data_IF_539663240102
#
_entry.id   IF_539663240102
#
_cell.length_a   1.000
_cell.length_b   1.000
_cell.length_c   1.000
_cell.angle_alpha   90.00
_cell.angle_beta   90.00
_cell.angle_gamma   90.00
#
_symmetry.space_group_name_H-M   'P 1'
#
loop_
_entity.id
_entity.type
_entity.pdbx_description
1 polymer ?
#
# COMPACT_ATOMS: atom_id res chain seq x y z
N UNK A 1 -55.49 23.59 -16.97
CA UNK A 1 -54.29 23.75 -17.80
C UNK A 1 -52.92 24.72 -17.61
N UNK A 2 -51.93 24.95 -17.33
CA UNK A 2 -50.89 23.57 -16.73
C UNK A 2 -50.36 24.33 -15.63
N UNK A 3 -49.48 23.45 -14.85
CA UNK A 3 -49.04 22.14 -14.61
C UNK A 3 -47.50 22.39 -14.00
N UNK A 4 -47.03 21.83 -13.14
CA UNK A 4 -45.67 21.28 -13.18
C UNK A 4 -45.64 19.87 -12.12
N UNK A 5 -44.99 19.15 -12.52
CA UNK A 5 -44.42 17.84 -11.75
C UNK A 5 -43.19 18.00 -11.22
N UNK A 6 -42.65 17.71 -10.45
CA UNK A 6 -40.91 17.21 -10.02
C UNK A 6 -41.55 16.40 -8.60
N UNK A 7 -41.56 15.18 -8.22
CA UNK A 7 -40.40 14.41 -8.52
C UNK A 7 -40.02 14.06 -7.09
N UNK A 8 -40.91 13.32 -6.41
CA UNK A 8 -40.26 12.35 -5.01
C UNK A 8 -39.42 11.14 -5.30
N UNK A 9 -38.39 10.85 -5.20
CA UNK A 9 -37.63 9.55 -4.92
C UNK A 9 -36.50 10.11 -4.59
N UNK A 10 -35.62 9.50 -3.27
CA UNK A 10 -34.61 9.83 -2.72
C UNK A 10 -34.68 9.53 -1.00
N UNK A 11 -35.07 9.17 -0.72
CA UNK A 11 -35.34 8.98 1.16
C UNK A 11 -35.25 7.64 1.59
N UNK A 12 -34.75 7.11 0.82
CA UNK A 12 -35.44 5.20 1.56
C UNK A 12 -33.64 4.82 1.67
N UNK A 13 -32.86 4.92 0.57
CA UNK A 13 -31.51 4.27 0.92
C UNK A 13 -30.81 5.04 1.71
N UNK A 14 -30.65 6.15 2.37
CA UNK A 14 -29.87 6.98 3.34
C UNK A 14 -30.28 6.21 4.88
N UNK A 15 -31.77 6.08 5.17
CA UNK A 15 -32.22 5.50 6.35
C UNK A 15 -31.62 4.22 6.57
N UNK A 16 -31.30 3.33 5.70
CA UNK A 16 -30.86 2.20 5.83
C UNK A 16 -29.59 1.72 5.93
N UNK A 17 -28.35 2.67 5.41
CA UNK A 17 -27.48 2.76 6.13
C UNK A 17 -27.12 3.30 6.93
N UNK A 18 -27.94 4.51 8.27
CA UNK A 18 -27.72 4.99 8.96
C UNK A 18 -28.05 3.80 10.29
N UNK A 19 -29.27 3.00 9.78
CA UNK A 19 -29.37 1.96 10.57
C UNK A 19 -28.56 1.10 10.73
N UNK A 20 -27.75 0.52 9.56
CA UNK A 20 -26.62 -0.83 9.92
C UNK A 20 -25.27 0.09 10.60
N UNK A 21 -25.25 1.50 10.34
CA UNK A 21 -24.50 1.89 11.00
C UNK A 21 -24.46 2.50 12.56
N UNK A 22 -25.83 2.39 12.90
CA UNK A 22 -25.91 2.59 14.56
C UNK A 22 -26.30 1.40 14.99
N UNK A 23 -26.57 0.12 14.19
CA UNK A 23 -26.35 -1.29 14.59
C UNK A 23 -24.99 -1.49 15.00
N UNK A 24 -24.05 -1.33 14.35
CA UNK A 24 -22.53 -1.60 13.90
C UNK A 24 -21.62 -0.67 15.35
N UNK A 25 -22.63 0.13 15.62
CA UNK A 25 -21.70 1.74 17.00
C UNK A 25 -22.56 0.89 17.89
N UNK A 26 -23.14 0.17 17.95
CA UNK A 26 -24.31 -0.59 19.20
C UNK A 26 -23.65 -1.69 19.64
N UNK A 27 -23.09 -2.38 18.78
CA UNK A 27 -22.46 -3.74 18.73
C UNK A 27 -20.84 -3.63 19.28
N UNK A 28 -20.37 -2.14 18.53
CA UNK A 28 -19.06 -1.79 18.96
C UNK A 28 -19.06 -1.34 21.04
N UNK A 29 -20.02 -0.30 21.28
CA UNK A 29 -20.63 -0.11 22.49
C UNK A 29 -20.38 -1.34 23.82
N UNK A 30 -20.85 -2.43 23.27
CA UNK A 30 -21.12 -3.81 24.08
C UNK A 30 -19.52 -4.11 24.31
N UNK A 31 -18.45 -3.99 23.85
CA UNK A 31 -17.73 -4.81 23.65
C UNK A 31 -16.52 -4.31 23.92
N UNK A 32 -16.48 -3.05 25.25
CA UNK A 32 -15.39 -2.81 25.89
C UNK A 32 -14.15 -2.55 25.18
N UNK A 33 -14.09 -3.00 24.15
CA UNK A 33 -12.18 -2.73 23.90
C UNK A 33 -12.33 -2.08 22.85
N UNK A 34 -11.08 -2.00 22.33
CA UNK A 34 -10.92 -1.04 21.12
C UNK A 34 -11.62 -2.06 19.77
N UNK A 35 -11.76 -1.33 18.90
CA UNK A 35 -12.56 -1.87 18.11
C UNK A 35 -11.84 -2.66 16.81
N UNK A 36 -11.97 -4.08 16.59
CA UNK A 36 -11.10 -4.78 15.20
C UNK A 36 -11.12 -4.12 14.16
N UNK A 37 -12.33 -3.37 13.51
CA UNK A 37 -12.74 -2.49 12.69
C UNK A 37 -12.26 -1.06 12.47
N UNK A 38 -12.09 -0.43 13.78
CA UNK A 38 -11.52 0.89 14.00
C UNK A 38 -10.13 0.61 14.23
N UNK A 39 -9.44 0.01 14.76
CA UNK A 39 -7.87 -0.76 14.69
C UNK A 39 -6.74 -1.08 13.06
N UNK A 40 -8.30 -1.55 12.21
CA UNK A 40 -8.17 -1.42 10.96
C UNK A 40 -7.94 -0.16 10.05
N UNK A 41 -8.96 0.81 10.33
CA UNK A 41 -8.86 1.77 9.35
C UNK A 41 -8.10 2.51 9.75
N UNK A 42 -7.82 2.71 11.34
CA UNK A 42 -6.41 3.66 11.57
C UNK A 42 -5.06 3.33 11.21
N UNK A 43 -5.04 1.13 11.18
CA UNK A 43 -3.72 1.11 10.77
C UNK A 43 -3.70 1.17 9.39
N UNK A 44 -4.69 1.34 8.55
CA UNK A 44 -4.41 1.67 7.02
C UNK A 44 -4.57 3.21 6.69
N UNK A 45 -5.34 4.11 7.23
CA UNK A 45 -4.82 5.63 6.71
C UNK A 45 -3.37 6.27 7.48
N UNK A 46 -2.64 5.08 8.28
CA UNK A 46 -1.05 5.70 8.55
C UNK A 46 -0.41 4.26 8.91
N UNK A 47 0.47 4.09 7.70
CA UNK A 47 1.24 2.82 7.74
C UNK A 47 2.13 2.69 9.49
N UNK A 48 1.80 1.50 9.91
CA UNK A 48 1.93 1.57 11.07
C UNK A 48 1.14 2.27 12.62
N UNK A 49 0.18 2.98 12.46
CA UNK A 49 -0.55 3.16 13.67
C UNK A 49 -1.96 2.25 14.28
N UNK A 50 -2.14 1.26 13.22
CA UNK A 50 -2.71 -0.14 13.85
C UNK A 50 -2.14 -0.76 14.82
N UNK A 51 -0.49 -0.38 15.31
CA UNK A 51 0.32 -1.68 16.33
C UNK A 51 0.70 -1.07 17.07
N UNK A 52 0.40 0.19 17.56
CA UNK A 52 0.44 1.11 18.96
C UNK A 52 -0.40 0.73 19.59
N UNK A 53 -2.12 0.07 19.06
CA UNK A 53 -3.08 -0.24 19.96
C UNK A 53 -2.90 -1.59 20.27
N UNK A 54 -2.08 -2.62 19.57
CA UNK A 54 -2.26 -4.19 19.78
C UNK A 54 -0.99 -4.23 21.29
N UNK A 55 -0.35 -3.31 21.42
CA UNK A 55 1.36 -3.19 22.49
C UNK A 55 1.76 -4.30 22.28
N UNK A 56 2.16 -4.45 21.17
CA UNK A 56 3.53 -5.43 20.12
C UNK A 56 4.28 -4.23 19.33
N UNK A 57 4.79 -3.66 20.44
CA UNK A 57 6.06 -2.68 19.33
C UNK A 57 6.87 -3.03 18.34
N UNK A 58 6.76 -4.54 18.25
CA UNK A 58 8.12 -5.18 17.53
C UNK A 58 7.38 -5.16 16.03
N UNK A 59 6.37 -5.71 16.02
CA UNK A 59 5.67 -5.94 14.86
C UNK A 59 5.15 -4.18 14.10
N UNK A 60 4.16 -3.72 14.94
CA UNK A 60 4.65 -2.27 14.12
C UNK A 60 5.64 -1.63 13.71
N UNK A 61 6.89 -1.71 13.92
CA UNK A 61 8.08 -1.19 14.04
C UNK A 61 8.60 -2.10 12.49
N UNK A 62 8.42 -3.46 12.45
CA UNK A 62 8.60 -4.20 11.33
C UNK A 62 7.80 -3.42 9.86
N UNK A 63 6.83 -3.33 10.22
CA UNK A 63 6.18 -2.71 9.08
C UNK A 63 5.68 -1.68 8.69
N UNK A 64 6.44 -0.53 9.73
CA UNK A 64 6.59 1.05 9.61
C UNK A 64 8.16 0.71 8.87
N UNK A 65 8.89 0.20 8.96
CA UNK A 65 10.64 -0.16 8.80
C UNK A 65 9.87 -0.16 7.07
N UNK A 66 9.70 -1.05 6.87
CA UNK A 66 9.42 -2.00 5.46
C UNK A 66 8.66 -0.28 4.64
N UNK A 67 7.33 -0.10 5.20
CA UNK A 67 6.89 1.16 4.19
C UNK A 67 7.71 2.67 4.26
N UNK A 68 8.70 2.50 4.82
CA UNK A 68 9.33 3.73 4.96
C UNK A 68 10.40 3.34 4.23
N UNK A 69 10.87 2.09 3.59
CA UNK A 69 11.72 1.97 3.14
C UNK A 69 11.26 1.87 1.36
N UNK A 70 10.34 1.37 1.73
CA UNK A 70 9.39 1.51 0.18
C UNK A 70 8.93 3.00 -0.36
N UNK A 71 8.96 3.79 0.47
CA UNK A 71 8.41 5.05 0.72
C UNK A 71 10.02 5.80 -0.07
N UNK A 72 10.81 5.54 0.73
CA UNK A 72 12.38 6.28 0.56
C UNK A 72 12.57 5.66 -1.39
N UNK A 73 12.51 4.44 -1.44
CA UNK A 73 12.82 4.22 -2.96
C UNK A 73 11.82 4.33 -4.01
N UNK A 74 10.55 4.78 -3.68
CA UNK A 74 9.57 5.26 -4.17
C UNK A 74 10.10 6.61 -4.78
N UNK A 75 10.15 7.44 -3.75
CA UNK A 75 11.13 9.21 -3.95
C UNK A 75 12.36 8.98 -4.43
N UNK A 76 12.72 7.92 -4.30
CA UNK A 76 14.66 7.88 -5.06
C UNK A 76 14.22 7.80 -6.54
N UNK A 77 13.40 6.53 -6.97
CA UNK A 77 13.45 6.37 -8.50
C UNK A 77 12.57 7.23 -9.08
N UNK A 78 11.92 8.66 -8.38
CA UNK A 78 10.55 9.74 -9.03
C UNK A 78 12.01 10.33 -9.47
N UNK A 79 12.65 10.77 -8.65
CA UNK A 79 13.75 11.36 -8.68
C UNK A 79 14.82 10.87 -10.08
N UNK A 80 15.13 9.73 -10.05
CA UNK A 80 15.73 9.35 -10.96
C UNK A 80 15.09 8.96 -12.29
N UNK A 81 13.91 9.04 -12.33
CA UNK A 81 12.76 8.80 -13.32
C UNK A 81 12.50 10.16 -14.27
N UNK A 82 12.96 11.17 -13.64
CA UNK A 82 12.95 12.87 -14.01
C UNK A 82 13.74 13.13 -14.61
N UNK A 83 15.37 12.43 -14.42
CA UNK A 83 16.45 12.15 -14.96
C UNK A 83 16.59 12.20 -16.04
N UNK A 84 15.99 10.63 -15.94
CA UNK A 84 16.39 9.56 -17.52
C UNK A 84 15.08 10.32 -18.39
N UNK A 85 13.85 11.01 -18.14
CA UNK A 85 13.05 11.46 -19.27
C UNK A 85 13.77 12.77 -19.52
N UNK A 86 14.17 13.35 -18.83
CA UNK A 86 15.47 14.66 -19.65
C UNK A 86 16.44 14.14 -20.56
N UNK A 87 17.34 12.87 -20.14
CA UNK A 87 18.31 12.65 -20.75
C UNK A 87 17.39 11.86 -22.40
N UNK A 88 16.63 11.14 -22.18
CA UNK A 88 15.73 10.58 -23.40
C UNK A 88 15.16 11.80 -24.59
N UNK A 89 14.23 13.15 -24.33
CA UNK A 89 14.42 13.99 -24.61
C UNK A 89 15.21 15.04 -25.52
N UNK A 90 16.40 15.04 -24.64
CA UNK A 90 17.23 15.98 -25.10
C UNK A 90 17.84 14.80 -26.09
N UNK A 91 18.55 14.08 -26.35
CA UNK A 91 18.82 13.09 -26.74
C UNK A 91 18.43 12.78 -28.23
N UNK A 92 16.85 12.20 -28.24
CA UNK A 92 15.57 12.71 -29.04
C UNK A 92 15.55 14.11 -30.03
N UNK A 93 15.66 14.85 -29.02
CA UNK A 93 15.41 16.29 -29.57
C UNK A 93 16.95 16.78 -30.57
N UNK A 94 17.81 16.62 -30.36
CA UNK A 94 19.41 16.38 -30.91
C UNK A 94 19.16 15.34 -32.10
N UNK A 95 18.34 14.28 -32.24
CA UNK A 95 19.07 13.55 -33.39
C UNK A 95 17.94 13.75 -34.46
N UNK A 96 17.08 14.27 -33.91
CA UNK A 96 15.53 14.82 -34.45
C UNK A 96 16.25 15.60 -35.27
N UNK A 97 17.22 16.95 -34.49
CA UNK A 97 17.28 18.44 -35.38
C UNK A 97 18.58 17.86 -36.27
N UNK A 98 19.49 16.62 -35.78
CA UNK A 98 20.39 16.18 -37.13
C UNK A 98 19.69 15.67 -38.18
N UNK A 99 18.75 14.84 -37.90
CA UNK A 99 17.67 14.41 -39.15
C UNK A 99 16.98 15.31 -40.09
N UNK A 100 16.83 16.43 -39.73
CA UNK A 100 16.05 17.33 -40.33
C UNK A 100 17.40 18.43 -41.10
N UNK A 101 18.27 18.46 -40.17
CA UNK A 101 19.54 19.18 -41.14
C UNK A 101 19.68 17.98 -42.46
N UNK A 102 19.64 17.02 -42.31
CA UNK A 102 19.89 15.94 -43.37
C UNK A 102 19.21 15.77 -44.09
N UNK A 103 17.62 16.53 -44.10
CA UNK A 103 16.45 16.51 -45.22
C UNK A 103 15.88 16.03 -44.79
N UNK A 104 15.61 14.80 -43.46
CA UNK A 104 14.48 14.27 -43.42
C UNK A 104 13.35 14.50 -42.77
N UNK A 105 12.07 15.23 -42.71
CA UNK A 105 11.22 15.76 -42.44
C UNK A 105 10.20 15.06 -42.30
N UNK A 106 9.92 14.05 -42.72
CA UNK A 106 8.61 13.28 -42.81
C UNK A 106 8.67 12.83 -41.13
N UNK A 107 7.45 12.86 -40.59
CA UNK A 107 7.91 12.71 -38.76
C UNK A 107 7.65 10.91 -38.90
N UNK A 108 6.96 9.97 -39.69
CA UNK A 108 6.97 8.87 -39.71
C UNK A 108 8.70 8.03 -39.89
N UNK A 109 9.32 8.87 -41.40
CA UNK A 109 11.11 8.59 -40.81
C UNK A 109 11.20 8.59 -39.72
N UNK A 110 11.60 10.14 -39.37
CA UNK A 110 11.60 10.33 -38.02
C UNK A 110 11.84 9.57 -36.82
N UNK A 111 10.59 8.91 -37.06
CA UNK A 111 10.31 7.75 -35.51
C UNK A 111 11.21 6.53 -35.90
N UNK A 112 11.22 6.06 -37.14
CA UNK A 112 11.80 5.17 -37.73
C UNK A 112 13.37 4.79 -37.13
N UNK A 113 13.97 6.08 -37.77
CA UNK A 113 15.96 6.49 -37.68
C UNK A 113 15.31 6.84 -35.85
N UNK A 114 14.81 7.45 -35.32
CA UNK A 114 15.00 7.36 -33.96
C UNK A 114 15.49 6.24 -32.83
N UNK A 115 14.35 5.17 -33.46
CA UNK A 115 14.11 3.66 -33.03
C UNK A 115 15.34 2.74 -33.39
N UNK A 116 15.82 3.16 -34.58
CA UNK A 116 17.34 2.62 -34.87
C UNK A 116 18.63 3.28 -34.40
N UNK A 117 18.64 4.63 -33.83
CA UNK A 117 19.39 5.07 -32.85
C UNK A 117 19.76 4.38 -32.04
N UNK A 118 20.87 3.85 -31.72
CA UNK A 118 21.51 3.27 -29.90
C UNK A 118 21.37 3.74 -29.17
N UNK A 119 21.47 5.06 -29.34
CA UNK A 119 21.90 6.41 -27.79
C UNK A 119 20.54 6.48 -27.61
N UNK A 120 19.33 6.85 -28.60
CA UNK A 120 17.81 6.98 -28.26
C UNK A 120 17.23 6.14 -27.96
N UNK A 121 17.33 4.73 -28.33
CA UNK A 121 17.23 3.72 -27.69
C UNK A 121 17.42 2.96 -26.25
N UNK A 122 18.73 3.50 -25.89
CA UNK A 122 19.39 3.58 -24.28
C UNK A 122 18.89 4.19 -23.71
N UNK A 123 18.03 5.63 -23.88
CA UNK A 123 17.62 6.19 -23.24
C UNK A 123 16.02 5.98 -22.78
N UNK A 124 15.26 5.39 -23.64
CA UNK A 124 14.44 4.95 -23.50
C UNK A 124 14.08 4.30 -22.65
N UNK A 125 14.63 3.15 -22.86
CA UNK A 125 15.26 1.68 -21.44
C UNK A 125 15.52 2.73 -20.45
N UNK A 126 16.28 3.17 -20.40
CA UNK A 126 16.37 3.96 -19.20
C UNK A 126 14.88 4.00 -18.61
N UNK A 127 14.32 5.26 -19.30
CA UNK A 127 13.26 5.88 -18.55
C UNK A 127 12.59 4.36 -18.43
N UNK A 128 12.26 3.74 -19.20
CA UNK A 128 10.72 2.22 -19.19
C UNK A 128 11.82 1.36 -17.74
N UNK A 129 12.66 1.19 -17.18
CA UNK A 129 13.40 0.42 -16.33
C UNK A 129 13.29 1.39 -15.11
N UNK A 130 13.01 2.43 -15.20
CA UNK A 130 12.93 3.66 -14.16
C UNK A 130 11.08 3.61 -13.96
N UNK A 131 9.94 3.80 -14.74
CA UNK A 131 8.68 3.14 -14.67
C UNK A 131 8.79 2.00 -13.66
N UNK A 132 9.21 0.63 -14.38
CA UNK A 132 9.21 -0.65 -13.95
C UNK A 132 9.54 -0.76 -12.17
N UNK A 133 10.58 -0.03 -12.01
CA UNK A 133 10.97 0.13 -11.03
C UNK A 133 10.34 0.69 -9.57
N UNK A 134 9.59 2.08 -10.14
CA UNK A 134 8.55 2.90 -9.53
C UNK A 134 7.60 1.78 -9.39
N UNK A 135 7.20 1.23 -10.68
CA UNK A 135 5.46 -0.34 -9.71
C UNK A 135 6.19 -1.10 -9.00
N UNK A 136 6.92 -1.94 -9.31
CA UNK A 136 7.78 -2.57 -8.47
C UNK A 136 7.69 -2.31 -6.92
N UNK A 137 7.82 -1.15 -6.31
CA UNK A 137 7.99 -0.35 -5.17
C UNK A 137 6.34 0.14 -4.68
N UNK A 138 5.94 0.30 -5.45
CA UNK A 138 3.85 0.59 -5.35
C UNK A 138 3.78 -0.89 -4.93
N UNK A 139 3.77 -1.91 -5.81
CA UNK A 139 3.55 -3.15 -5.16
C UNK A 139 3.91 -3.49 -4.11
N UNK A 140 4.92 -3.39 -3.80
CA UNK A 140 5.97 -3.86 -2.37
C UNK A 140 5.01 -2.73 -1.20
N UNK A 141 4.48 -1.73 -1.48
CA UNK A 141 4.14 -0.66 -0.48
C UNK A 141 2.63 -1.28 0.06
N UNK A 142 2.36 -1.30 -1.31
CA UNK A 142 0.63 -1.80 -0.94
C UNK A 142 0.40 -2.98 -0.39
N UNK A 143 1.37 -3.83 -0.77
CA UNK A 143 1.56 -5.43 -0.45
C UNK A 143 1.40 -5.33 1.08
N UNK A 144 2.60 -4.22 1.91
CA UNK A 144 3.10 -4.30 3.05
C UNK A 144 2.33 -3.51 3.56
N UNK A 145 0.81 -2.27 3.15
CA UNK A 145 0.11 -1.76 3.83
C UNK A 145 -1.19 -2.92 4.29
N UNK A 146 -1.48 -3.95 3.11
CA UNK A 146 -2.62 -4.80 3.52
C UNK A 146 -2.15 -5.81 4.44
N UNK A 147 -0.67 -6.34 4.36
CA UNK A 147 -0.59 -7.34 5.08
C UNK A 147 -0.61 -7.12 6.33
N UNK A 148 0.32 -5.79 6.72
CA UNK A 148 0.05 -5.11 8.10
C UNK A 148 -1.56 -4.93 9.01
N UNK A 149 -2.15 -5.08 7.65
CA UNK A 149 -3.55 -4.54 8.11
C UNK A 149 -4.60 -6.42 8.47
N UNK A 150 -4.00 -7.01 8.19
CA UNK A 150 -3.89 -8.76 8.35
C UNK A 150 -3.77 -8.73 9.16
N UNK A 151 -2.21 -8.72 9.60
CA UNK A 151 -2.03 -9.11 10.46
C UNK A 151 -2.41 -8.43 12.36
N UNK A 152 -2.80 -7.02 12.48
CA UNK A 152 -3.25 -6.64 13.10
C UNK A 152 -4.94 -7.33 13.41
N UNK A 153 -5.20 -7.09 12.35
CA UNK A 153 -6.71 -7.82 12.69
C UNK A 153 -6.83 -9.60 13.39
N UNK A 154 -6.06 -10.60 12.74
CA UNK A 154 -5.44 -11.44 12.99
C UNK A 154 -5.25 -11.30 14.72
N UNK A 155 -4.12 -10.45 15.22
CA UNK A 155 -3.94 -10.30 16.17
C UNK A 155 -5.06 -10.05 17.59
N UNK A 156 -5.37 -9.37 16.66
CA UNK A 156 -6.90 -8.77 17.72
C UNK A 156 -8.03 -10.47 17.71
N UNK A 157 -8.04 -10.94 16.81
CA UNK A 157 -8.92 -12.23 17.52
C UNK A 157 -8.85 -13.04 18.08
N UNK A 158 -7.18 -13.12 18.32
CA UNK A 158 -6.34 -13.91 18.84
C UNK A 158 -6.16 -12.87 20.74
N UNK A 159 -6.90 -11.71 20.82
CA UNK A 159 -6.63 -11.17 22.00
C UNK A 159 -7.08 -12.02 23.38
N UNK A 160 -8.43 -12.73 23.31
CA UNK A 160 -9.37 -13.20 23.72
C UNK A 160 -9.65 -14.68 23.78
N UNK A 161 -7.77 -15.33 23.46
CA UNK A 161 -7.63 -17.05 23.60
C UNK A 161 -6.18 -16.75 25.02
N UNK A 162 -6.66 -17.61 25.55
CA UNK A 162 -6.01 -17.79 26.72
C UNK A 162 -4.65 -17.66 26.55
N UNK A 163 -3.90 -17.56 27.33
CA UNK A 163 -2.14 -17.03 26.46
C UNK A 163 -1.54 -18.47 26.08
N UNK A 164 -0.46 -18.45 25.60
CA UNK A 164 0.07 -18.92 24.99
C UNK A 164 1.00 -20.37 25.51
N UNK A 165 1.03 -21.53 25.99
CA UNK A 165 1.88 -22.21 27.11
C UNK A 165 3.22 -22.05 26.44
N UNK A 166 3.83 -21.50 27.61
CA UNK A 166 5.39 -21.26 27.61
C UNK A 166 6.13 -22.37 27.81
N UNK A 167 7.05 -23.23 26.84
CA UNK A 167 7.78 -24.24 26.72
C UNK A 167 8.86 -23.50 27.42
N UNK A 168 8.68 -23.52 28.49
CA UNK A 168 10.43 -23.02 29.00
C UNK A 168 11.71 -24.56 28.89
N UNK A 169 12.08 -24.57 28.24
CA UNK A 169 13.05 -25.80 27.84
C UNK A 169 14.36 -25.75 28.94
N UNK A 170 13.86 -27.02 30.38
CA UNK A 170 14.73 -26.78 31.03
C UNK A 170 16.55 -27.29 30.87
N UNK A 171 17.35 -26.30 30.92
CA UNK A 171 18.78 -26.50 30.66
C UNK A 171 19.42 -27.98 31.34
N UNK A 172 19.21 -28.10 32.66
CA UNK A 172 19.85 -28.77 33.49
C UNK A 172 19.50 -30.61 33.15
N UNK A 173 18.28 -30.44 32.62
CA UNK A 173 17.78 -31.94 32.85
C UNK A 173 17.40 -32.51 31.41
N UNK A 174 17.20 -32.05 30.64
CA UNK A 174 16.97 -32.26 29.05
C UNK A 174 15.86 -32.85 29.14
N UNK A 175 14.65 -32.33 29.86
CA UNK A 175 12.81 -32.25 29.61
C UNK A 175 12.83 -30.95 29.38
N UNK A 176 11.45 -31.31 28.35
CA UNK A 176 10.24 -29.98 28.57
C UNK A 176 9.46 -29.77 29.52
N UNK A 177 9.20 -28.76 30.18
CA UNK A 177 8.25 -28.16 31.02
C UNK A 177 6.94 -27.99 30.60
N UNK A 178 5.77 -28.39 30.65
CA UNK A 178 4.37 -27.70 29.88
C UNK A 178 3.97 -27.55 31.17
N UNK A 179 3.64 -25.72 31.36
CA UNK A 179 2.86 -25.02 32.28
C UNK A 179 1.58 -24.44 31.60
N UNK A 180 0.45 -24.92 32.23
CA UNK A 180 -0.63 -24.25 31.81
C UNK A 180 -1.20 -24.05 32.86
N UNK A 181 -1.38 -22.66 32.76
CA UNK A 181 -2.22 -21.54 33.18
C UNK A 181 -3.92 -21.31 33.46
N UNK A 182 -5.09 -22.15 34.26
CA UNK A 182 -6.30 -22.38 34.10
C UNK A 182 -6.57 -20.85 34.89
N UNK A 183 -7.74 -19.95 34.68
CA UNK A 183 -8.36 -19.08 35.72
C UNK A 183 -9.87 -19.63 36.33
N UNK A 184 -8.90 -19.93 37.54
CA UNK A 184 -10.06 -20.56 37.99
C UNK A 184 -11.03 -19.16 38.66
N UNK A 185 -12.38 -18.89 38.38
CA UNK A 185 -12.98 -18.09 38.60
C UNK A 185 -14.21 -18.00 40.17
#
# INVERSE_FOLDING_TARGET
MPGRLVGQEGGAAAADTTQVADSLAVLDAVAGGISPSGAFLRGSLIPGWGHAASGSLTRGAFYFGAESLAGWMLYKTARRLGVAREQARVWEERVTAQLMVDGVTDPMEIETLLGENEQVARFRGLVDAREEQREDWFAVAIFTLLLSGVDAFVSTHLQDFPEPLTIEGNPVGGGFEVAVRIPVG
#
